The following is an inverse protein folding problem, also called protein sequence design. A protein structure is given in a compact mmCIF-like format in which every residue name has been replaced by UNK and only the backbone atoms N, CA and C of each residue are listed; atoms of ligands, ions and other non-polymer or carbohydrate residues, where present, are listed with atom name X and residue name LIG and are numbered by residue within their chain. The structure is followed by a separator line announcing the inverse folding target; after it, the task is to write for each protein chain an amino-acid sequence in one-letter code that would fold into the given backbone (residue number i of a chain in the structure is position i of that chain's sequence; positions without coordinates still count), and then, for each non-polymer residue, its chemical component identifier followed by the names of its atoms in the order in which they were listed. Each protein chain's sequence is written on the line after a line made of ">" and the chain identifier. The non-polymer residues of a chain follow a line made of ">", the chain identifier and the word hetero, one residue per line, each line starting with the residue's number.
data_IF_994044554738
#
_entry.id   IF_994044554738
#
_cell.length_a   1.000
_cell.length_b   1.000
_cell.length_c   1.000
_cell.angle_alpha   90.00
_cell.angle_beta   90.00
_cell.angle_gamma   90.00
#
_symmetry.space_group_name_H-M   'P 1'
#
loop_
_entity.id
_entity.type
_entity.pdbx_description
1 polymer ?
#
# COMPACT_ATOMS: atom_id res chain seq x y z
N UNK A 1 -26.34 59.42 -25.73
CA UNK A 1 -26.16 59.27 -24.26
C UNK A 1 -26.45 57.34 -24.44
N UNK A 2 -27.48 57.06 -24.84
CA UNK A 2 -27.68 55.45 -24.62
C UNK A 2 -26.87 54.65 -25.18
N UNK A 3 -26.13 55.01 -26.40
CA UNK A 3 -24.83 54.32 -27.11
C UNK A 3 -23.89 53.73 -26.23
N UNK A 4 -23.07 55.01 -25.66
CA UNK A 4 -21.89 54.95 -24.49
C UNK A 4 -22.55 53.91 -23.33
N UNK A 5 -23.94 53.56 -22.97
CA UNK A 5 -24.41 53.04 -21.27
C UNK A 5 -24.25 51.83 -21.96
N UNK A 6 -25.05 51.38 -22.82
CA UNK A 6 -24.92 50.44 -23.68
C UNK A 6 -23.36 49.37 -23.50
N UNK A 7 -22.31 50.08 -24.17
CA UNK A 7 -20.89 49.86 -24.46
C UNK A 7 -20.65 49.87 -23.14
N UNK A 8 -20.74 50.29 -22.41
CA UNK A 8 -19.97 50.20 -20.84
C UNK A 8 -20.72 48.99 -19.77
N UNK A 9 -22.14 49.21 -20.42
CA UNK A 9 -22.49 47.70 -19.93
C UNK A 9 -22.05 46.25 -20.43
N UNK A 10 -21.60 46.10 -21.56
CA UNK A 10 -21.16 45.01 -22.43
C UNK A 10 -19.62 44.81 -22.32
N UNK A 11 -18.60 45.77 -21.98
CA UNK A 11 -17.36 46.46 -21.33
C UNK A 11 -17.61 45.08 -19.75
N UNK A 12 -17.90 45.68 -18.91
CA UNK A 12 -18.11 45.29 -17.71
C UNK A 12 -18.56 43.48 -17.67
N UNK A 13 -19.44 43.19 -18.60
CA UNK A 13 -19.78 42.09 -18.59
C UNK A 13 -18.62 41.16 -18.96
N UNK A 14 -17.82 41.21 -19.65
CA UNK A 14 -16.84 41.01 -20.63
C UNK A 14 -15.74 40.91 -19.46
N UNK A 15 -15.20 41.74 -19.08
CA UNK A 15 -14.07 41.81 -17.74
C UNK A 15 -14.74 40.97 -16.94
N UNK A 16 -16.28 40.60 -16.46
CA UNK A 16 -16.27 39.71 -15.36
C UNK A 16 -16.30 38.36 -15.95
N UNK A 17 -16.99 38.49 -17.44
CA UNK A 17 -16.81 36.93 -17.31
C UNK A 17 -14.79 36.71 -17.83
N UNK A 18 -14.38 37.15 -18.00
CA UNK A 18 -12.80 37.17 -18.04
C UNK A 18 -11.82 36.19 -16.76
N UNK A 19 -12.91 37.18 -15.88
CA UNK A 19 -12.49 37.45 -14.03
C UNK A 19 -12.53 35.95 -13.90
N UNK A 20 -13.81 35.66 -13.66
CA UNK A 20 -13.97 34.15 -13.80
C UNK A 20 -13.49 33.17 -14.19
N UNK A 21 -13.16 32.66 -15.62
CA UNK A 21 -12.52 32.28 -16.45
C UNK A 21 -10.79 32.16 -15.78
N UNK A 22 -10.02 33.23 -15.62
CA UNK A 22 -9.07 32.72 -14.95
C UNK A 22 -8.76 32.30 -13.30
N UNK A 23 -10.05 32.54 -12.98
CA UNK A 23 -10.21 32.17 -11.57
C UNK A 23 -10.36 30.34 -11.42
N UNK A 24 -10.85 29.76 -12.57
CA UNK A 24 -11.35 28.43 -12.69
C UNK A 24 -9.54 27.66 -13.43
N UNK A 25 -9.27 28.09 -13.73
CA UNK A 25 -7.80 27.78 -14.60
C UNK A 25 -7.06 27.91 -13.75
N UNK A 26 -6.64 28.39 -12.32
CA UNK A 26 -5.63 28.04 -11.37
C UNK A 26 -5.57 27.34 -10.68
N UNK A 27 -6.75 26.45 -10.39
CA UNK A 27 -6.73 25.19 -9.86
C UNK A 27 -6.37 23.72 -10.13
N UNK A 28 -6.05 23.73 -11.20
CA UNK A 28 -5.50 22.54 -11.82
C UNK A 28 -3.75 22.39 -12.01
N UNK A 29 -3.41 23.52 -11.47
CA UNK A 29 -1.95 23.28 -11.46
C UNK A 29 -1.13 22.87 -10.48
N UNK A 30 -1.76 22.85 -8.91
CA UNK A 30 -1.05 22.37 -8.25
C UNK A 30 -0.48 20.81 -8.08
N UNK A 31 -1.29 20.20 -9.01
CA UNK A 31 -1.15 18.31 -8.83
C UNK A 31 -0.20 17.92 -10.21
N UNK A 32 -0.26 19.11 -11.07
CA UNK A 32 0.97 18.15 -11.85
C UNK A 32 2.16 18.83 -11.12
N UNK A 33 2.79 19.39 -10.50
CA UNK A 33 4.51 19.00 -9.68
C UNK A 33 4.09 17.90 -8.72
N UNK A 34 3.06 17.06 -8.14
CA UNK A 34 3.46 15.95 -7.13
C UNK A 34 4.44 14.83 -7.75
N UNK A 35 5.74 14.93 -7.07
CA UNK A 35 6.59 13.82 -6.96
C UNK A 35 6.16 13.02 -6.44
N UNK A 36 5.18 11.69 -6.14
CA UNK A 36 5.19 10.79 -5.75
C UNK A 36 6.07 9.78 -5.42
N UNK A 37 6.72 9.50 -4.31
CA UNK A 37 8.18 8.96 -4.53
C UNK A 37 7.49 7.27 -3.58
N UNK A 38 8.49 6.17 -3.76
CA UNK A 38 7.62 4.94 -2.84
C UNK A 38 7.87 4.87 -1.33
N UNK A 39 6.94 4.71 -0.72
CA UNK A 39 7.57 4.50 0.56
C UNK A 39 8.25 3.46 1.46
N UNK A 40 8.75 3.72 2.56
CA UNK A 40 9.75 2.95 3.04
C UNK A 40 8.62 1.96 3.87
N UNK A 41 9.36 0.82 3.71
CA UNK A 41 8.56 -0.68 4.92
C UNK A 41 9.77 -0.87 5.26
N UNK A 42 8.58 -1.30 6.73
CA UNK A 42 9.85 -2.01 7.84
C UNK A 42 9.13 -2.97 8.03
N UNK A 43 9.72 -4.28 7.83
CA UNK A 43 8.87 -5.24 8.70
C UNK A 43 9.37 -5.35 10.53
N UNK A 44 8.14 -5.35 11.22
CA UNK A 44 8.47 -5.07 12.88
C UNK A 44 8.39 -6.28 13.27
N UNK A 45 7.89 -7.50 13.20
CA UNK A 45 7.67 -8.64 13.55
C UNK A 45 6.75 -9.49 12.85
N UNK A 46 7.06 -10.81 13.04
CA UNK A 46 6.60 -12.11 12.38
C UNK A 46 5.74 -12.71 13.31
N UNK A 47 4.56 -12.84 13.59
CA UNK A 47 3.86 -13.92 14.63
C UNK A 47 3.17 -15.24 14.10
N UNK A 48 3.85 -16.76 14.34
CA UNK A 48 3.46 -17.21 13.41
C UNK A 48 2.59 -18.09 14.90
N UNK A 49 1.31 -18.39 13.90
CA UNK A 49 0.68 -19.44 14.63
C UNK A 49 0.26 -21.29 14.11
N UNK A 50 0.24 -21.74 14.89
CA UNK A 50 0.72 -23.03 14.10
C UNK A 50 -0.65 -23.85 14.71
N UNK A 51 -1.11 -24.45 13.73
CA UNK A 51 -2.62 -25.06 13.53
C UNK A 51 -2.34 -26.28 13.35
N UNK A 52 -2.26 -27.38 14.45
CA UNK A 52 -2.12 -28.85 14.14
C UNK A 52 -3.87 -29.16 13.82
N UNK A 53 -4.35 -30.29 13.08
CA UNK A 53 -5.45 -30.61 12.52
C UNK A 53 -5.41 -32.19 12.43
N UNK A 54 -6.18 -32.78 12.87
CA UNK A 54 -6.09 -34.42 12.54
C UNK A 54 -7.95 -34.12 11.49
N UNK A 55 -7.72 -34.93 9.86
CA UNK A 55 -6.19 -35.62 9.30
C UNK A 55 -5.22 -34.11 9.27
N UNK A 56 -3.94 -34.50 9.21
CA UNK A 56 -2.55 -33.64 8.72
C UNK A 56 -3.00 -32.58 7.77
N UNK A 57 -3.47 -33.15 6.87
CA UNK A 57 -4.04 -32.38 5.81
C UNK A 57 -4.44 -31.18 6.20
N UNK A 58 -5.40 -30.70 6.84
CA UNK A 58 -6.29 -29.36 7.67
C UNK A 58 -5.48 -28.72 8.58
N UNK A 59 -4.30 -29.02 8.39
CA UNK A 59 -2.92 -28.06 9.42
C UNK A 59 -2.41 -27.05 8.75
N UNK A 60 -2.59 -25.69 8.99
CA UNK A 60 -1.61 -24.72 8.47
C UNK A 60 -0.68 -23.72 9.87
N UNK A 61 -0.35 -22.90 8.99
CA UNK A 61 0.57 -22.07 9.72
C UNK A 61 -0.16 -20.70 9.35
N UNK A 62 -0.71 -20.04 10.07
CA UNK A 62 -0.95 -18.75 10.21
C UNK A 62 -0.16 -17.57 10.76
N UNK A 63 0.77 -16.63 9.33
CA UNK A 63 1.48 -16.00 9.70
C UNK A 63 0.73 -14.85 9.69
N UNK A 64 1.23 -13.73 10.93
CA UNK A 64 0.73 -12.40 11.47
C UNK A 64 1.60 -11.32 11.19
N UNK A 65 2.41 -10.59 9.90
CA UNK A 65 3.25 -9.65 9.72
C UNK A 65 3.03 -8.04 10.79
N UNK A 66 3.58 -7.90 10.87
CA UNK A 66 3.35 -6.03 11.59
C UNK A 66 4.44 -5.19 10.70
N UNK A 67 3.73 -4.68 9.54
CA UNK A 67 4.59 -3.53 8.79
C UNK A 67 4.40 -2.38 8.86
N UNK A 68 5.37 -1.88 9.06
CA UNK A 68 5.87 -0.03 9.01
C UNK A 68 5.18 0.76 8.19
N UNK A 69 4.99 0.88 7.67
CA UNK A 69 5.08 2.17 6.34
C UNK A 69 4.95 3.55 6.65
N UNK A 70 6.55 3.86 5.98
CA UNK A 70 6.60 5.56 6.50
C UNK A 70 6.35 5.69 4.91
N UNK A 71 5.40 7.14 4.66
CA UNK A 71 5.11 7.92 4.14
C UNK A 71 5.69 9.44 3.69
N UNK A 72 6.60 9.22 2.91
CA UNK A 72 7.51 10.35 2.33
C UNK A 72 6.64 11.56 1.98
N UNK A 73 5.63 11.36 1.28
CA UNK A 73 5.21 11.99 0.13
C UNK A 73 4.26 13.21 1.13
N UNK A 74 3.83 14.47 0.44
CA UNK A 74 2.78 15.78 0.84
C UNK A 74 1.69 14.91 0.46
N UNK A 75 1.16 13.84 0.13
CA UNK A 75 0.06 13.66 0.42
C UNK A 75 -0.07 12.07 1.23
N UNK A 76 -1.61 12.25 1.53
CA UNK A 76 -2.05 10.66 2.31
C UNK A 76 -1.88 9.88 0.86
N UNK A 77 -1.88 8.44 1.31
CA UNK A 77 -1.45 7.22 1.01
C UNK A 77 -3.10 6.11 1.47
N UNK A 78 -3.78 5.75 0.73
CA UNK A 78 -4.55 5.13 1.06
C UNK A 78 -4.31 3.17 0.46
N UNK A 79 -3.86 2.54 1.01
CA UNK A 79 -2.92 0.99 0.58
C UNK A 79 -4.51 0.10 0.61
N UNK A 80 -4.76 0.12 -0.66
CA UNK A 80 -5.85 -1.04 -1.09
C UNK A 80 -5.56 -2.39 -0.81
N UNK A 81 -4.55 -2.88 -1.55
CA UNK A 81 -4.04 -4.51 -1.12
C UNK A 81 -2.10 -4.84 -1.69
N UNK A 82 -2.15 -5.38 -1.32
CA UNK A 82 -0.68 -6.15 -1.75
C UNK A 82 -1.08 -7.53 -2.60
N UNK A 83 -0.20 -7.18 -3.60
CA UNK A 83 0.40 -8.25 -3.99
C UNK A 83 1.72 -8.97 -4.00
N UNK A 84 2.21 -10.04 -3.24
CA UNK A 84 3.53 -10.46 -2.98
C UNK A 84 3.71 -11.94 -3.38
N UNK A 85 4.79 -12.57 -3.01
CA UNK A 85 5.69 -13.64 -2.58
C UNK A 85 6.13 -13.96 -1.25
N UNK A 86 6.06 -15.23 -0.64
CA UNK A 86 6.54 -15.04 0.70
C UNK A 86 7.74 -16.24 0.64
N UNK A 87 8.94 -16.25 1.07
CA UNK A 87 9.73 -17.41 1.38
C UNK A 87 9.68 -17.39 2.75
N UNK A 88 10.64 -18.40 3.22
CA UNK A 88 10.72 -18.80 4.63
C UNK A 88 12.61 -19.86 4.71
N UNK A 89 13.09 -18.94 5.06
CA UNK A 89 14.72 -18.95 4.27
C UNK A 89 15.08 -19.40 3.66
N UNK A 90 14.65 -18.53 2.77
CA UNK A 90 14.88 -18.48 1.09
C UNK A 90 14.16 -19.55 0.58
N UNK A 91 13.44 -20.46 0.85
CA UNK A 91 12.64 -21.43 0.20
C UNK A 91 11.42 -20.57 0.01
N UNK A 92 11.00 -20.51 -0.93
CA UNK A 92 9.48 -20.23 -1.59
C UNK A 92 8.50 -20.59 -0.98
N UNK A 93 7.12 -19.96 0.00
CA UNK A 93 6.56 -20.96 0.67
C UNK A 93 5.07 -20.33 -0.42
N UNK A 94 4.62 -19.14 -0.89
CA UNK A 94 3.50 -18.80 -0.86
C UNK A 94 4.38 -17.96 -2.64
N UNK A 95 2.90 -17.88 -3.72
CA UNK A 95 3.33 -16.94 -4.39
C UNK A 95 2.26 -16.06 -4.81
N UNK A 96 2.21 -15.30 -5.35
CA UNK A 96 1.15 -14.65 -6.06
C UNK A 96 -0.05 -14.26 -4.88
N UNK A 97 -0.22 -13.82 -3.87
CA UNK A 97 -0.74 -13.91 -2.76
C UNK A 97 -1.27 -12.24 -2.71
N UNK A 98 -2.75 -11.82 -3.09
CA UNK A 98 -3.29 -10.90 -3.08
C UNK A 98 -3.89 -10.45 -1.39
N UNK A 99 -3.95 -9.83 -0.69
CA UNK A 99 -4.10 -9.49 0.37
C UNK A 99 -4.36 -7.95 0.45
N UNK A 100 -6.18 -7.49 0.89
CA UNK A 100 -6.90 -6.71 0.49
C UNK A 100 -6.10 -6.22 2.29
N UNK A 101 -6.62 -4.72 2.54
CA UNK A 101 -6.16 -3.89 3.10
C UNK A 101 -7.00 -2.65 3.61
N UNK A 102 -7.12 -1.74 2.97
CA UNK A 102 -7.46 -0.34 3.16
C UNK A 102 -7.12 0.70 4.31
N UNK A 103 -6.10 0.51 4.44
CA UNK A 103 -5.37 1.28 5.49
C UNK A 103 -4.84 2.79 5.00
N UNK A 104 -5.27 3.70 5.75
CA UNK A 104 -4.82 5.14 5.23
C UNK A 104 -3.57 5.38 6.20
N UNK A 105 -2.46 6.13 5.25
CA UNK A 105 -1.48 6.32 5.63
C UNK A 105 -1.10 8.17 5.61
N UNK A 106 -0.97 8.75 6.60
CA UNK A 106 -1.17 10.21 6.31
C UNK A 106 0.18 10.37 5.63
N UNK A 107 0.31 11.69 5.11
CA UNK A 107 1.24 12.72 4.60
C UNK A 107 2.22 12.79 5.66
N UNK A 108 3.78 12.31 5.13
CA UNK A 108 4.53 13.08 6.35
C UNK A 108 4.35 12.00 7.51
N UNK A 109 4.05 10.70 7.11
CA UNK A 109 3.67 10.13 8.66
C UNK A 109 3.49 8.23 8.25
N UNK A 110 3.25 8.12 9.68
CA UNK A 110 3.75 6.51 9.50
C UNK A 110 2.26 5.95 9.69
N UNK A 111 2.01 4.74 8.91
CA UNK A 111 0.83 3.91 9.15
C UNK A 111 1.18 2.25 9.18
N UNK A 112 0.48 1.59 10.39
CA UNK A 112 0.83 0.29 10.46
C UNK A 112 -0.05 -0.30 9.47
N UNK A 113 0.43 -1.73 8.71
CA UNK A 113 -0.20 -2.25 8.11
C UNK A 113 -0.32 -3.87 8.85
N UNK A 114 -1.22 -4.83 9.43
CA UNK A 114 -1.39 -5.99 9.92
C UNK A 114 -1.46 -6.94 8.43
N UNK A 115 -0.51 -7.53 7.91
CA UNK A 115 -1.00 -8.71 6.97
C UNK A 115 -0.88 -10.26 7.29
N UNK A 116 -2.05 -10.96 7.47
CA UNK A 116 -2.15 -12.24 7.90
C UNK A 116 -1.97 -12.92 6.15
N UNK A 117 -1.62 -13.73 6.33
CA UNK A 117 -1.55 -14.99 5.41
C UNK A 117 -1.69 -16.68 6.02
N UNK A 118 -1.93 -17.63 5.23
CA UNK A 118 -2.55 -18.67 5.10
C UNK A 118 -1.22 -19.88 5.02
N UNK A 119 0.10 -20.38 5.74
CA UNK A 119 0.27 -21.30 4.69
C UNK A 119 -0.72 -23.01 5.58
N UNK A 120 -0.82 -23.12 3.75
CA UNK A 120 -1.99 -24.94 4.34
C UNK A 120 -0.09 -25.57 4.20
N UNK A 121 -1.25 -26.53 4.98
CA UNK A 121 -0.78 -28.24 4.71
C UNK A 121 0.49 -28.66 3.18
N UNK A 122 -0.25 -28.22 1.75
CA UNK A 122 0.77 -29.02 0.81
C UNK A 122 2.00 -27.81 0.73
N UNK A 123 2.13 -26.27 1.10
CA UNK A 123 2.81 -25.96 1.25
C UNK A 123 3.93 -26.13 2.57
N UNK A 124 3.47 -26.71 3.61
CA UNK A 124 4.10 -26.66 4.63
C UNK A 124 5.26 -27.96 4.46
N UNK A 125 4.63 -29.20 3.83
CA UNK A 125 5.38 -30.25 3.18
C UNK A 125 7.23 -30.07 2.81
N UNK A 126 6.90 -29.00 2.04
CA UNK A 126 8.25 -28.46 1.69
C UNK A 126 9.00 -27.66 2.38
N UNK A 127 8.55 -27.44 3.61
CA UNK A 127 9.25 -26.70 4.11
C UNK A 127 9.36 -27.42 5.64
N UNK A 128 8.85 -29.06 5.58
CA UNK A 128 9.06 -29.39 7.18
C UNK A 128 10.34 -29.55 7.73
N UNK A 129 11.38 -29.08 7.40
CA UNK A 129 12.65 -28.67 8.24
C UNK A 129 12.59 -27.07 8.64
N UNK A 130 12.26 -26.13 8.04
CA UNK A 130 12.21 -25.29 8.44
C UNK A 130 11.03 -24.51 9.50
N UNK A 131 9.53 -25.77 9.56
CA UNK A 131 8.58 -25.65 10.58
C UNK A 131 9.14 -26.15 11.86
N UNK A 132 10.26 -27.15 11.89
CA UNK A 132 10.82 -28.23 13.07
C UNK A 132 11.90 -27.21 13.76
N UNK A 133 12.30 -26.46 12.87
CA UNK A 133 13.29 -25.20 13.28
C UNK A 133 12.29 -24.33 14.09
N UNK A 134 11.47 -23.49 13.44
CA UNK A 134 10.78 -23.04 14.15
C UNK A 134 9.91 -23.07 14.88
N UNK A 135 9.70 -24.43 15.13
CA UNK A 135 9.18 -24.99 16.37
C UNK A 135 9.91 -24.83 17.75
N UNK A 136 11.12 -25.41 17.44
CA UNK A 136 12.31 -25.84 18.22
C UNK A 136 12.99 -24.23 18.55
N UNK A 137 12.17 -22.82 18.31
CA UNK A 137 12.48 -22.08 18.59
C UNK A 137 13.99 -21.31 17.71
N UNK A 138 14.67 -21.76 16.91
CA UNK A 138 15.50 -21.04 16.01
C UNK A 138 14.37 -20.26 15.34
N UNK A 139 15.27 -19.10 15.47
CA UNK A 139 14.82 -17.90 14.38
C UNK A 139 14.64 -18.45 12.92
N UNK A 140 13.59 -17.93 12.34
CA UNK A 140 12.83 -18.37 10.75
C UNK A 140 13.52 -16.79 10.62
N UNK A 141 13.57 -16.92 9.04
CA UNK A 141 13.76 -15.19 8.36
C UNK A 141 12.29 -15.32 6.93
N UNK A 142 12.23 -14.66 6.89
CA UNK A 142 11.10 -14.31 6.12
C UNK A 142 11.67 -13.08 4.73
N UNK A 143 11.32 -13.45 3.61
CA UNK A 143 11.45 -12.33 2.59
C UNK A 143 10.01 -12.24 1.82
N UNK A 144 9.27 -11.14 1.85
CA UNK A 144 8.32 -10.62 0.94
C UNK A 144 9.05 -9.55 -0.18
N UNK A 145 8.70 -10.01 -1.23
CA UNK A 145 8.35 -9.40 -1.93
C UNK A 145 7.35 -9.25 -3.30
N UNK A 146 6.89 -8.21 -3.49
CA UNK A 146 5.61 -8.22 -4.79
C UNK A 146 5.53 -6.13 -4.39
N UNK A 147 4.30 -6.17 -4.66
CA UNK A 147 3.76 -4.49 -4.99
C UNK A 147 2.72 -4.50 -3.75
N UNK A 148 2.87 -3.11 -3.70
CA UNK A 148 1.51 -2.49 -2.66
C UNK A 148 0.68 -1.28 -3.52
N UNK A 149 -0.39 -1.89 -3.92
CA UNK A 149 -1.90 -0.58 -4.61
C UNK A 149 -1.84 0.05 -3.74
N UNK A 150 -1.77 1.99 -3.74
CA UNK A 150 -2.06 3.00 -2.87
C UNK A 150 -3.11 3.61 -3.74
N UNK A 151 -4.54 4.00 -3.44
CA UNK A 151 -5.25 5.52 -4.15
C UNK A 151 -4.31 6.02 -3.76
N UNK A 152 -4.82 7.16 -4.35
CA UNK A 152 -3.83 8.81 -3.86
C UNK A 152 -4.81 9.70 -4.69
N UNK A 153 -4.57 10.98 -4.15
CA UNK A 153 -5.47 12.28 -4.83
C UNK A 153 -5.03 12.24 -6.81
N UNK A 154 -4.29 11.78 -7.04
CA UNK A 154 -3.81 11.65 -8.42
C UNK A 154 -3.88 10.67 -9.20
N UNK A 155 -4.97 9.19 -8.29
CA UNK A 155 -5.02 7.86 -9.02
C UNK A 155 -4.65 6.89 -8.56
N UNK A 156 -5.04 5.63 -9.10
CA UNK A 156 -3.75 4.80 -8.09
C UNK A 156 -2.69 4.55 -8.95
N UNK A 157 -1.99 4.01 -7.78
CA UNK A 157 -0.27 3.80 -7.91
C UNK A 157 0.08 2.48 -7.19
N UNK A 158 1.40 1.98 -7.97
CA UNK A 158 1.96 0.51 -7.85
C UNK A 158 3.22 1.43 -7.19
N UNK A 159 3.55 0.32 -6.01
CA UNK A 159 4.78 0.18 -5.29
C UNK A 159 5.59 -0.59 -5.45
N UNK A 160 6.99 -1.33 -5.62
CA UNK A 160 7.74 -2.31 -5.18
C UNK A 160 7.71 -2.14 -4.04
N UNK A 161 7.21 -3.38 -3.56
CA UNK A 161 7.41 -3.90 -1.70
C UNK A 161 8.77 -5.03 -1.80
N UNK A 162 9.29 -4.62 -1.00
CA UNK A 162 10.60 -5.91 -0.05
C UNK A 162 10.53 -5.71 1.27
N UNK A 163 10.57 -7.09 1.73
CA UNK A 163 10.81 -7.04 3.51
C UNK A 163 11.51 -8.14 3.97
N UNK A 164 12.53 -8.12 4.79
CA UNK A 164 13.07 -8.82 5.01
C UNK A 164 12.71 -8.86 7.08
N UNK A 165 12.61 -10.33 7.54
CA UNK A 165 12.67 -10.16 8.82
C UNK A 165 14.29 -10.32 9.13
N UNK A 166 15.20 -9.96 9.83
CA UNK A 166 16.30 -10.14 10.56
C UNK A 166 16.21 -10.99 11.91
#
# INVERSE_FOLDING_TARGET
>A
MKRNLIVATLLAAVCIILSVVTLTLSGCQSLAGLNIVNPRYSLRGVVPHVAIALPLSQSAIDLDFNIEVDNPNPVGLRLDWLDFDLAVNDTPVLTSVRAEQGVRIPAHGIGDVRLRTRVGYENLKTLFRQVADMVQGNRATYTIRGNAYYQTPIGQMRFPLTLYSR
#
